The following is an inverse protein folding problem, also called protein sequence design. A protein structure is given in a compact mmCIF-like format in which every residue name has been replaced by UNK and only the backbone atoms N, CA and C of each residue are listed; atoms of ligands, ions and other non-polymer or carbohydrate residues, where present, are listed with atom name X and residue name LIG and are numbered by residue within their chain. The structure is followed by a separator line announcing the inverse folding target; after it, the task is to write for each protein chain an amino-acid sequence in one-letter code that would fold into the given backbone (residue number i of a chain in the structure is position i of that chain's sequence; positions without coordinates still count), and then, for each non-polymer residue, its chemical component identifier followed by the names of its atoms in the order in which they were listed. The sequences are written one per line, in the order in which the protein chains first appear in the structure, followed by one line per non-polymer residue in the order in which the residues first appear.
data_IF_621347699109
#
_entry.id   IF_621347699109
#
_cell.length_a   1.000
_cell.length_b   1.000
_cell.length_c   1.000
_cell.angle_alpha   90.00
_cell.angle_beta   90.00
_cell.angle_gamma   90.00
#
_symmetry.space_group_name_H-M   'P 1'
#
loop_
_entity.id
_entity.type
_entity.pdbx_description
1 polymer ?
#
# COMPACT_ATOMS: atom_id res chain seq x y z
N UNK A 1 -11.27 -9.35 1.89
CA UNK A 1 -10.16 -9.13 1.83
C UNK A 1 -9.61 -8.79 0.20
N UNK A 2 -10.58 -9.20 -0.91
CA UNK A 2 -10.10 -9.20 -2.44
C UNK A 2 -10.10 -7.18 -2.89
N UNK A 3 -10.91 -6.76 -1.70
CA UNK A 3 -11.07 -5.40 -2.12
C UNK A 3 -10.18 -4.44 -1.59
N UNK A 4 -9.42 -4.66 -0.69
CA UNK A 4 -8.26 -3.98 0.24
C UNK A 4 -6.86 -4.32 -0.48
N UNK A 5 -7.29 -5.99 -1.06
CA UNK A 5 -5.79 -5.92 -1.94
C UNK A 5 -5.86 -5.60 -3.74
N UNK A 6 -7.07 -5.44 -4.03
CA UNK A 6 -7.56 -4.73 -4.80
C UNK A 6 -7.09 -2.86 -4.77
N UNK A 7 -7.20 -2.39 -3.83
CA UNK A 7 -7.22 -0.80 -3.63
C UNK A 7 -5.60 -0.93 -3.51
N UNK A 8 -4.96 -1.99 -2.62
CA UNK A 8 -3.09 -1.65 -2.49
C UNK A 8 -2.79 -2.19 -4.22
N UNK A 9 -3.30 -2.83 -5.00
CA UNK A 9 -2.94 -2.49 -6.39
C UNK A 9 -3.46 -1.40 -7.32
N UNK A 10 -4.14 -0.77 -7.11
CA UNK A 10 -4.20 -0.01 -7.63
C UNK A 10 -3.56 1.27 -7.40
N UNK A 11 -3.22 1.63 -5.82
CA UNK A 11 -2.83 2.31 -5.34
C UNK A 11 -1.13 2.19 -5.50
N UNK A 12 -0.50 1.14 -5.49
CA UNK A 12 0.69 0.87 -6.21
C UNK A 12 0.73 1.17 -7.95
N UNK A 13 0.00 1.20 -8.70
CA UNK A 13 0.16 1.52 -9.98
C UNK A 13 0.31 3.43 -10.06
N UNK A 14 -0.61 3.79 -9.24
CA UNK A 14 -0.91 5.65 -9.13
C UNK A 14 0.95 5.73 -8.52
N UNK A 15 1.44 4.86 -8.00
CA UNK A 15 2.53 5.43 -7.57
C UNK A 15 3.88 4.90 -8.29
N UNK A 16 3.33 4.24 -9.41
CA UNK A 16 4.38 3.87 -9.93
C UNK A 16 3.94 4.90 -10.94
N UNK A 17 3.40 5.86 -11.72
CA UNK A 17 2.51 6.04 -12.34
C UNK A 17 3.40 7.51 -12.05
N UNK A 18 3.33 7.96 -10.50
CA UNK A 18 3.90 9.10 -10.49
C UNK A 18 5.57 9.35 -10.30
N UNK A 19 6.03 7.67 -9.70
CA UNK A 19 7.44 7.79 -10.39
C UNK A 19 8.11 7.91 -11.44
N UNK A 20 7.77 7.52 -12.54
CA UNK A 20 7.40 7.82 -14.25
C UNK A 20 7.47 8.89 -14.70
N UNK A 21 6.55 10.01 -13.89
CA UNK A 21 6.05 11.30 -14.21
C UNK A 21 7.49 12.34 -13.37
N UNK A 22 7.99 11.53 -11.79
CA UNK A 22 9.10 12.48 -11.33
C UNK A 22 10.15 12.28 -12.01
N UNK A 23 10.36 10.70 -12.77
CA UNK A 23 11.57 10.32 -13.82
C UNK A 23 11.91 11.41 -14.88
N UNK A 24 10.49 11.71 -15.57
CA UNK A 24 10.72 12.93 -17.03
C UNK A 24 10.71 14.52 -16.85
N UNK A 25 10.36 14.63 -15.00
CA UNK A 25 10.92 15.92 -14.72
C UNK A 25 9.15 16.71 -14.51
N UNK A 26 7.50 15.88 -14.77
CA UNK A 26 6.56 16.30 -14.84
C UNK A 26 5.69 15.83 -14.00
N UNK A 27 6.24 15.84 -12.64
CA UNK A 27 5.58 15.56 -11.32
C UNK A 27 4.75 16.71 -11.13
N UNK A 28 3.23 17.04 -10.62
CA UNK A 28 3.21 18.26 -10.79
C UNK A 28 2.89 18.13 -8.75
N UNK A 29 2.92 16.69 -8.59
CA UNK A 29 2.15 16.71 -7.28
C UNK A 29 2.89 15.89 -6.17
N UNK A 30 3.93 16.29 -6.26
CA UNK A 30 5.27 15.95 -5.09
C UNK A 30 4.48 14.93 -3.87
N UNK A 31 3.62 15.94 -3.31
CA UNK A 31 3.22 15.23 -2.03
C UNK A 31 2.70 13.80 -2.26
N UNK A 32 1.57 13.37 -3.45
CA UNK A 32 1.09 12.19 -3.66
C UNK A 32 2.29 11.03 -3.64
N UNK A 33 3.05 11.22 -3.78
CA UNK A 33 4.12 10.27 -3.86
C UNK A 33 4.49 9.75 -2.18
N UNK A 34 4.35 10.74 -1.36
CA UNK A 34 4.94 10.23 -0.19
C UNK A 34 3.32 9.63 0.64
N UNK A 35 2.24 10.22 -0.15
CA UNK A 35 1.04 10.06 0.60
C UNK A 35 0.82 8.49 0.11
N UNK A 36 0.57 8.04 -1.44
CA UNK A 36 0.93 6.66 -1.86
C UNK A 36 1.41 5.54 -0.95
N UNK A 37 2.99 6.06 -0.87
CA UNK A 37 3.24 5.14 -0.27
C UNK A 37 2.77 4.79 1.41
N UNK A 38 2.65 6.11 2.12
CA UNK A 38 2.21 5.63 3.27
C UNK A 38 0.66 4.61 3.25
N UNK A 39 -0.08 5.43 2.50
CA UNK A 39 -1.43 4.65 2.13
C UNK A 39 -1.06 2.72 1.77
N UNK A 40 -0.35 2.68 0.99
CA UNK A 40 -0.16 1.58 0.92
C UNK A 40 0.32 0.39 2.33
N UNK A 41 1.44 1.08 2.75
CA UNK A 41 2.44 0.88 4.04
C UNK A 41 0.82 0.50 5.08
N UNK A 42 0.01 1.50 5.65
CA UNK A 42 -0.74 1.31 6.17
C UNK A 42 -2.34 0.01 5.64
N UNK A 43 -2.55 0.24 4.21
CA UNK A 43 -3.38 -0.94 4.30
C UNK A 43 -2.41 -2.29 4.00
N UNK A 44 -1.28 -2.36 4.00
CA UNK A 44 -0.66 -3.60 4.46
C UNK A 44 -0.60 -4.00 5.71
N UNK A 45 -0.82 -3.03 6.29
CA UNK A 45 -0.45 -3.30 8.31
C UNK A 45 -1.90 -3.65 8.41
N UNK A 46 -2.76 -2.89 8.08
CA UNK A 46 -4.25 -3.85 8.21
C UNK A 46 -4.37 -4.94 7.29
N UNK A 47 -4.18 -5.32 6.54
CA UNK A 47 -4.08 -6.68 5.51
C UNK A 47 -3.37 -7.79 6.54
N UNK A 48 -2.24 -7.72 7.26
CA UNK A 48 -1.45 -8.49 8.30
C UNK A 48 -1.99 -8.39 9.25
N UNK A 49 -2.36 -7.67 10.23
CA UNK A 49 -2.95 -8.35 11.57
C UNK A 49 -4.58 -8.73 11.51
N UNK A 50 -5.10 -8.20 10.45
CA UNK A 50 -6.83 -9.53 9.49
C UNK A 50 -5.87 -10.89 9.58
N UNK A 51 -4.58 -11.32 8.71
CA UNK A 51 -4.15 -12.51 8.72
C UNK A 51 -3.87 -13.45 10.28
N UNK A 52 -3.34 -12.07 10.59
CA UNK A 52 -3.05 -12.57 11.99
C UNK A 52 -3.85 -12.98 13.28
N UNK A 53 -5.33 -12.23 12.71
CA UNK A 53 -6.18 -12.49 13.75
C UNK A 53 -7.27 -13.68 13.54
N UNK A 54 -6.94 -14.11 11.94
CA UNK A 54 -7.69 -15.62 11.81
C UNK A 54 -6.28 -16.76 11.52
N UNK A 55 -4.96 -16.06 11.78
CA UNK A 55 -4.61 -17.75 12.52
C UNK A 55 -4.87 -17.76 13.68
N UNK A 56 -4.86 -19.16 13.90
CA UNK A 56 -5.02 -19.76 15.57
C UNK A 56 -3.67 -18.91 15.85
N UNK A 57 -3.59 -18.50 17.32
CA UNK A 57 -2.15 -18.11 18.09
C UNK A 57 -2.08 -19.69 18.23
N UNK A 58 -0.80 -19.84 18.04
CA UNK A 58 0.09 -21.10 18.18
C UNK A 58 0.77 -20.33 19.60
N UNK A 59 -0.01 -21.29 20.47
CA UNK A 59 0.62 -21.12 21.84
C UNK A 59 2.29 -21.18 21.71
N UNK A 60 3.02 -20.39 21.80
CA UNK A 60 4.06 -20.05 22.72
C UNK A 60 4.03 -21.05 24.18
N UNK A 61 4.75 -21.95 23.87
CA UNK A 61 5.34 -22.70 24.86
C UNK A 61 6.29 -22.00 25.67
#
# INVERSE_FOLDING_TARGET
MAELQKRIQDTKKELMELRFQASIGQLDKNHRVSEARREIARMMTVLGEKVKAQAPRAKKA
#
